data_IF_148831732861
#
_entry.id   IF_148831732861
#
_cell.length_a   1.000
_cell.length_b   1.000
_cell.length_c   1.000
_cell.angle_alpha   90.00
_cell.angle_beta   90.00
_cell.angle_gamma   90.00
#
_symmetry.space_group_name_H-M   'P 1'
#
loop_
_entity.id
_entity.type
_entity.pdbx_description
1 polymer ?
#
# COMPACT_ATOMS: atom_id res chain seq x y z
N UNK A 1 0.92 -4.36 27.45
CA UNK A 1 0.11 -5.86 26.67
C UNK A 1 0.83 -6.00 25.13
N UNK A 2 0.85 -7.02 24.86
CA UNK A 2 1.44 -7.26 23.01
C UNK A 2 0.95 -6.43 22.61
N UNK A 3 1.51 -6.18 21.63
CA UNK A 3 1.50 -4.89 20.52
C UNK A 3 1.28 -6.02 18.87
N UNK A 4 0.12 -5.81 17.84
CA UNK A 4 0.16 -6.67 16.64
C UNK A 4 0.43 -5.61 15.41
N UNK A 5 1.36 -6.41 15.07
CA UNK A 5 1.82 -6.15 13.67
C UNK A 5 1.29 -6.33 12.16
N UNK A 6 0.73 -4.89 11.88
CA UNK A 6 -0.09 -4.94 10.73
C UNK A 6 1.28 -4.10 9.30
N UNK A 7 1.73 -5.04 8.27
CA UNK A 7 2.13 -4.66 7.12
C UNK A 7 1.50 -3.85 5.73
N UNK A 8 1.40 -2.46 6.35
CA UNK A 8 1.05 -1.76 4.81
C UNK A 8 1.48 -1.56 3.55
N UNK A 9 2.80 -1.92 3.16
CA UNK A 9 3.39 -1.94 2.17
C UNK A 9 3.98 -3.18 1.53
N UNK A 10 3.36 -4.23 0.23
CA UNK A 10 3.74 -5.70 0.12
C UNK A 10 3.14 -5.87 -0.90
N UNK A 11 4.20 -6.15 -1.94
CA UNK A 11 4.22 -6.68 -3.89
C UNK A 11 4.16 -8.47 -3.09
N UNK A 12 3.56 -9.17 -4.25
CA UNK A 12 3.52 -10.37 -4.68
C UNK A 12 3.77 -10.80 -6.12
N UNK A 13 4.80 -11.09 -6.52
CA UNK A 13 4.32 -11.54 -8.04
C UNK A 13 3.13 -12.20 -8.89
N UNK A 14 2.41 -12.58 -8.27
CA UNK A 14 1.11 -13.10 -8.57
C UNK A 14 0.25 -11.96 -8.60
N UNK A 15 0.59 -10.12 -8.40
CA UNK A 15 -0.23 -9.08 -8.64
C UNK A 15 0.85 -8.03 -9.17
N UNK A 16 1.94 -8.21 -8.74
CA UNK A 16 3.13 -7.13 -9.54
C UNK A 16 4.17 -7.79 -10.33
N UNK A 17 4.74 -6.96 -11.38
CA UNK A 17 5.14 -7.33 -11.91
C UNK A 17 7.05 -7.19 -11.32
N UNK A 18 7.30 -6.64 -10.62
CA UNK A 18 8.53 -6.23 -9.77
C UNK A 18 8.93 -6.88 -9.20
N UNK A 19 7.55 -7.29 -7.90
CA UNK A 19 7.91 -8.89 -7.36
C UNK A 19 8.24 -9.80 -7.95
N UNK A 20 9.44 -10.76 -7.31
CA UNK A 20 9.85 -11.79 -7.72
C UNK A 20 9.25 -13.44 -6.69
N UNK A 21 9.17 -12.89 -5.13
CA UNK A 21 8.46 -13.62 -4.07
C UNK A 21 6.79 -14.11 -4.89
N UNK A 22 6.44 -15.19 -4.48
CA UNK A 22 5.25 -15.88 -4.82
C UNK A 22 4.14 -15.13 -3.73
N UNK A 23 3.10 -15.09 -3.75
CA UNK A 23 2.28 -14.92 -2.65
C UNK A 23 2.14 -16.06 -1.59
N UNK A 24 2.35 -17.15 -1.63
CA UNK A 24 2.61 -18.40 -0.92
C UNK A 24 3.89 -18.36 0.15
N UNK A 25 4.93 -18.10 -0.48
CA UNK A 25 6.01 -17.42 0.65
C UNK A 25 6.34 -16.44 1.09
N UNK A 26 5.31 -15.38 0.41
CA UNK A 26 5.44 -13.91 0.93
C UNK A 26 4.65 -14.18 2.13
N UNK A 27 3.25 -14.70 2.40
CA UNK A 27 2.54 -15.07 3.50
C UNK A 27 2.98 -15.95 4.43
N UNK A 28 3.66 -16.91 4.40
CA UNK A 28 4.09 -17.35 5.33
C UNK A 28 5.35 -16.96 5.75
N UNK A 29 6.29 -15.96 5.18
CA UNK A 29 7.38 -15.02 5.68
C UNK A 29 6.79 -14.26 6.66
N UNK A 30 5.43 -13.32 6.91
CA UNK A 30 5.02 -12.57 7.53
C UNK A 30 4.67 -13.17 8.45
N UNK A 31 3.77 -14.62 8.36
CA UNK A 31 3.78 -14.85 9.59
C UNK A 31 4.53 -15.54 10.65
N UNK A 32 5.82 -16.16 10.05
CA UNK A 32 6.92 -16.26 10.86
C UNK A 32 7.66 -15.26 11.44
N UNK A 33 6.98 -14.10 10.86
CA UNK A 33 8.06 -12.98 11.27
C UNK A 33 6.77 -12.37 12.60
N UNK A 34 5.71 -12.89 12.90
CA UNK A 34 4.33 -12.22 14.16
C UNK A 34 4.05 -11.67 13.81
N UNK A 35 3.73 -11.01 12.13
CA UNK A 35 2.52 -10.09 11.75
C UNK A 35 1.14 -10.86 11.85
N UNK A 36 0.18 -10.19 12.15
CA UNK A 36 -0.90 -10.94 12.61
C UNK A 36 -2.16 -9.85 11.37
N UNK A 37 -1.37 -9.25 10.96
CA UNK A 37 -2.52 -8.36 9.55
C UNK A 37 -1.46 -8.35 8.01
N UNK A 38 -1.92 -7.92 7.05
CA UNK A 38 -1.19 -7.79 5.77
C UNK A 38 -1.74 -7.19 4.92
N UNK A 39 -1.66 -5.81 4.23
CA UNK A 39 -2.40 -5.21 3.18
C UNK A 39 -1.51 -5.68 1.99
N UNK A 40 -1.65 -6.09 0.93
CA UNK A 40 -1.81 -6.36 -0.52
C UNK A 40 -1.53 -5.00 -1.08
N UNK A 41 -0.59 -4.17 -1.34
CA UNK A 41 -0.58 -3.56 -2.22
C UNK A 41 0.38 -3.98 -3.68
N UNK A 42 -0.29 -4.32 -4.55
CA UNK A 42 -0.06 -4.74 -5.62
C UNK A 42 -0.32 -3.77 -6.46
N UNK A 43 1.18 -3.64 -7.51
CA UNK A 43 1.28 -2.10 -8.49
C UNK A 43 -0.34 -1.71 -9.39
N UNK A 44 -0.84 -0.91 -9.10
CA UNK A 44 -2.18 -0.17 -10.46
C UNK A 44 -1.52 0.73 -11.17
N UNK A 45 -0.96 0.51 -12.06
CA UNK A 45 -0.44 1.89 -12.93
C UNK A 45 -0.86 1.82 -14.52
N UNK A 46 -1.21 2.73 -15.10
CA UNK A 46 -1.76 3.19 -16.08
C UNK A 46 -1.38 2.38 -17.25
N UNK A 47 -0.02 2.75 -17.53
CA UNK A 47 0.68 2.22 -18.35
C UNK A 47 0.40 0.64 -18.88
N UNK A 48 0.01 0.40 -17.89
CA UNK A 48 -0.03 -1.18 -18.47
C UNK A 48 -1.13 -2.08 -19.13
N UNK A 49 -2.33 -0.71 -19.02
CA UNK A 49 -3.53 -1.22 -19.85
C UNK A 49 -3.16 -1.43 -21.40
N UNK A 50 -3.52 -2.19 -22.03
CA UNK A 50 -2.94 -2.23 -23.72
C UNK A 50 -1.59 -2.13 -23.44
N UNK A 51 -0.51 -2.62 -22.56
CA UNK A 51 0.79 -2.78 -23.16
C UNK A 51 1.18 -4.31 -23.96
N UNK A 52 2.30 -3.95 -24.89
CA UNK A 52 2.61 -5.03 -25.89
C UNK A 52 3.84 -5.56 -25.13
N UNK A 53 4.61 -4.80 -24.25
CA UNK A 53 5.57 -5.38 -23.38
C UNK A 53 5.50 -6.63 -23.20
N UNK A 54 6.77 -7.17 -22.84
CA UNK A 54 6.34 -9.00 -22.53
C UNK A 54 6.50 -9.22 -21.09
N UNK A 55 4.83 -8.44 -20.70
CA UNK A 55 4.44 -8.52 -19.18
C UNK A 55 4.09 -10.39 -19.58
N UNK A 56 4.05 -11.54 -18.68
CA UNK A 56 3.23 -12.32 -18.56
C UNK A 56 1.88 -12.16 -18.89
N UNK A 57 1.47 -10.94 -18.84
CA UNK A 57 0.04 -11.25 -18.85
C UNK A 57 -0.38 -9.63 -20.36
N UNK A 58 -0.74 -9.70 -21.33
CA UNK A 58 -1.46 -8.38 -21.35
C UNK A 58 -2.76 -8.34 -21.09
N UNK A 59 -2.99 -7.63 -20.38
CA UNK A 59 -3.94 -7.06 -19.85
C UNK A 59 -4.98 -5.78 -20.52
N UNK A 60 -5.74 -6.55 -21.36
CA UNK A 60 -6.58 -5.62 -22.67
C UNK A 60 -7.57 -4.32 -21.43
N UNK A 61 -8.35 -4.61 -20.56
CA UNK A 61 -8.94 -3.59 -20.02
C UNK A 61 -8.77 -3.24 -18.55
N UNK A 62 -9.00 -2.00 -18.25
CA UNK A 62 -9.11 -1.60 -16.73
C UNK A 62 -9.76 -2.67 -15.81
N UNK A 63 -11.06 -3.21 -16.19
CA UNK A 63 -11.68 -4.26 -15.40
C UNK A 63 -11.09 -5.61 -14.91
N UNK A 64 -10.52 -6.15 -16.22
CA UNK A 64 -9.14 -6.88 -16.16
C UNK A 64 -8.13 -6.85 -15.08
N UNK A 65 -7.91 -5.55 -15.13
CA UNK A 65 -6.36 -5.36 -14.35
C UNK A 65 -7.22 -5.14 -12.43
N UNK A 66 -8.02 -4.52 -12.57
CA UNK A 66 -8.74 -4.78 -11.15
C UNK A 66 -8.90 -6.12 -10.62
N UNK A 67 -9.43 -6.67 -11.48
CA UNK A 67 -9.59 -8.30 -11.31
C UNK A 67 -7.96 -9.13 -10.70
N UNK A 68 -7.16 -8.09 -11.96
CA UNK A 68 -5.90 -9.96 -11.64
C UNK A 68 -5.08 -8.85 -10.59
N UNK A 69 -5.59 -7.71 -9.81
CA UNK A 69 -5.16 -7.53 -8.70
C UNK A 69 -5.74 -8.07 -7.53
N UNK A 70 -6.77 -8.18 -7.46
CA UNK A 70 -8.03 -8.45 -6.36
C UNK A 70 -8.01 -10.01 -6.32
N UNK A 71 -7.74 -10.80 -7.17
CA UNK A 71 -7.34 -12.06 -7.57
C UNK A 71 -6.01 -12.80 -6.64
N UNK A 72 -5.26 -11.74 -6.95
CA UNK A 72 -4.12 -11.76 -5.86
C UNK A 72 -3.95 -11.54 -4.52
N UNK A 73 -4.53 -10.41 -3.73
CA UNK A 73 -5.58 -10.44 -2.74
C UNK A 73 -6.06 -11.88 -2.21
N UNK A 74 -6.84 -12.42 -3.10
CA UNK A 74 -7.91 -13.65 -2.39
C UNK A 74 -6.96 -14.67 -3.00
N UNK A 75 -6.16 -14.91 -3.19
CA UNK A 75 -5.20 -15.76 -3.41
C UNK A 75 -4.31 -15.79 -2.19
N UNK A 76 -3.98 -14.77 -1.45
CA UNK A 76 -3.19 -14.31 -0.27
C UNK A 76 -4.27 -14.69 0.99
N UNK A 77 -5.49 -14.50 1.06
CA UNK A 77 -6.12 -15.01 1.80
C UNK A 77 -6.59 -16.63 1.84
N UNK A 78 -6.82 -17.27 0.84
CA UNK A 78 -6.47 -18.63 0.67
C UNK A 78 -5.85 -19.25 1.81
N UNK A 79 -4.31 -18.73 1.19
CA UNK A 79 -2.70 -19.30 1.90
C UNK A 79 -2.82 -18.79 3.12
N UNK A 80 -3.11 -17.54 3.49
CA UNK A 80 -2.87 -17.57 4.75
C UNK A 80 -3.81 -18.41 6.01
N UNK A 81 -5.36 -18.70 4.95
CA UNK A 81 -6.12 -19.88 5.96
C UNK A 81 -6.23 -19.42 7.57
N UNK A 82 -7.21 -18.03 7.68
CA UNK A 82 -7.03 -17.15 8.66
C UNK A 82 -5.89 -17.02 9.70
N UNK A 83 -4.78 -17.72 9.18
CA UNK A 83 -3.15 -17.63 10.09
C UNK A 83 -2.43 -16.47 9.99
N UNK A 84 -3.28 -15.20 9.44
CA UNK A 84 -2.92 -13.97 8.98
C UNK A 84 -4.23 -12.98 8.19
N UNK A 85 -5.07 -12.23 8.74
CA UNK A 85 -5.55 -11.24 8.17
C UNK A 85 -5.08 -10.32 7.43
N UNK A 86 -5.79 -10.44 5.72
CA UNK A 86 -5.30 -10.17 4.58
C UNK A 86 -6.18 -8.81 3.78
N UNK A 87 -5.45 -7.90 4.14
CA UNK A 87 -6.68 -6.90 3.96
C UNK A 87 -6.44 -6.14 2.61
N UNK A 88 -7.46 -5.75 1.94
CA UNK A 88 -7.75 -4.58 0.73
C UNK A 88 -6.51 -3.64 0.51
N UNK A 89 -5.76 -3.21 -0.58
CA UNK A 89 -5.28 -1.95 -0.98
C UNK A 89 -4.35 -2.44 -2.19
N UNK A 90 -3.96 -1.14 -2.65
CA UNK A 90 -3.27 -1.18 -4.00
C UNK A 90 -2.12 0.30 -3.87
N UNK A 91 -1.17 -0.04 -4.75
CA UNK A 91 -0.19 1.06 -5.04
C UNK A 91 -0.61 1.19 -6.24
N UNK A 92 -1.27 2.74 -6.44
CA UNK A 92 -1.41 3.10 -7.95
C UNK A 92 -0.46 4.94 -7.88
N UNK A 93 -0.29 4.14 -9.37
CA UNK A 93 0.45 5.90 -10.19
C UNK A 93 -0.23 6.19 -11.37
N UNK A 94 -0.62 7.59 -10.96
CA UNK A 94 -1.54 8.57 -12.30
C UNK A 94 -0.51 8.65 -12.81
N UNK A 95 -1.06 8.56 -14.44
CA UNK A 95 -0.93 9.30 -15.07
C UNK A 95 0.48 10.63 -15.69
N UNK A 96 1.19 10.25 -16.21
CA UNK A 96 2.74 12.06 -16.36
C UNK A 96 2.92 12.09 -14.81
N UNK A 97 3.10 11.35 -13.85
CA UNK A 97 3.62 11.47 -12.15
C UNK A 97 4.31 10.26 -12.36
N UNK A 98 5.40 10.55 -11.38
CA UNK A 98 6.43 9.57 -11.00
C UNK A 98 5.98 9.30 -9.36
N UNK A 99 4.76 9.60 -8.99
CA UNK A 99 4.96 9.21 -7.59
C UNK A 99 3.97 8.13 -7.43
N UNK A 100 3.76 7.66 -6.73
CA UNK A 100 3.14 6.29 -6.07
C UNK A 100 2.10 6.03 -4.96
N UNK A 101 1.26 5.94 -4.99
CA UNK A 101 0.35 5.90 -3.92
C UNK A 101 -0.35 4.98 -3.53
N UNK A 102 -0.10 4.81 -2.17
CA UNK A 102 -0.77 3.45 -1.17
C UNK A 102 -2.21 3.73 -1.13
N UNK A 103 -3.68 3.08 -1.87
CA UNK A 103 -5.05 2.89 -1.26
C UNK A 103 -5.35 2.12 -0.24
N UNK A 104 -6.05 2.35 0.67
CA UNK A 104 -6.29 1.10 1.22
C UNK A 104 -8.36 1.43 1.61
N UNK A 105 -9.13 0.51 1.79
CA UNK A 105 -10.86 0.26 2.04
C UNK A 105 -11.33 0.42 1.04
N UNK A 106 -10.92 0.43 -0.72
CA UNK A 106 -11.63 0.52 -1.68
C UNK A 106 -11.67 -0.94 -1.95
N UNK A 107 -12.76 -1.96 -2.27
CA UNK A 107 -13.12 -2.89 -2.33
C UNK A 107 -13.53 -3.07 -3.79
N UNK A 108 -12.86 -4.20 -4.73
CA UNK A 108 -13.00 -4.74 -6.01
C UNK A 108 -14.37 -3.62 -7.09
N UNK A 109 -15.41 -3.95 -6.42
CA UNK A 109 -16.58 -3.41 -7.29
C UNK A 109 -16.39 -1.72 -6.83
N UNK A 110 -15.83 -1.42 -5.90
CA UNK A 110 -15.83 0.45 -5.91
C UNK A 110 -14.61 0.83 -7.26
N UNK A 111 -13.24 0.03 -7.12
CA UNK A 111 -12.25 0.03 -7.62
C UNK A 111 -12.74 0.40 -9.51
N UNK A 112 -13.38 -1.03 -9.99
CA UNK A 112 -14.10 -0.86 -10.82
C UNK A 112 -14.97 0.10 -11.66
N UNK A 113 -15.60 0.64 -10.65
CA UNK A 113 -16.61 1.82 -10.95
C UNK A 113 -16.39 2.92 -11.31
N UNK A 114 -15.08 3.19 -11.33
CA UNK A 114 -14.09 4.39 -11.48
C UNK A 114 -12.50 4.40 -11.97
N UNK A 115 -12.24 4.74 -13.19
CA UNK A 115 -10.43 4.29 -13.25
C UNK A 115 -10.17 5.15 -13.03
N UNK A 116 -9.60 5.08 -11.64
CA UNK A 116 -8.87 5.97 -10.87
C UNK A 116 -7.20 6.35 -11.27
N UNK A 117 -6.63 4.95 -11.94
CA UNK A 117 -5.64 4.91 -12.53
C UNK A 117 -5.78 6.27 -13.77
N UNK A 118 -6.81 6.38 -13.99
CA UNK A 118 -6.23 7.40 -15.47
C UNK A 118 -6.87 8.89 -14.84
N UNK A 119 -7.35 8.99 -13.60
CA UNK A 119 -7.88 10.34 -12.97
C UNK A 119 -6.60 10.80 -12.70
N UNK A 120 -6.54 12.29 -12.30
CA UNK A 120 -5.78 13.92 -11.90
C UNK A 120 -6.37 13.09 -10.50
N UNK A 121 -4.91 13.85 -9.42
CA UNK A 121 -4.50 13.43 -8.29
C UNK A 121 -6.03 13.82 -7.09
N UNK A 122 -6.27 15.16 -7.50
CA UNK A 122 -7.57 15.77 -6.93
C UNK A 122 -8.82 14.94 -7.16
N UNK A 123 -9.05 14.60 -8.03
CA UNK A 123 -10.13 13.52 -8.59
C UNK A 123 -10.15 12.09 -8.35
N UNK A 124 -8.99 11.61 -8.03
CA UNK A 124 -8.83 10.23 -7.44
C UNK A 124 -8.87 10.67 -6.13
N UNK A 125 -8.14 11.34 -5.67
CA UNK A 125 -8.51 11.40 -4.01
C UNK A 125 -9.80 11.75 -3.26
N UNK A 126 -10.32 12.59 -4.29
CA UNK A 126 -11.72 12.89 -4.19
C UNK A 126 -12.99 11.38 -4.05
N UNK A 127 -12.32 10.57 -4.98
CA UNK A 127 -13.26 9.56 -5.10
C UNK A 127 -13.12 8.34 -4.06
N UNK A 128 -11.88 8.90 -3.82
CA UNK A 128 -11.35 7.77 -2.70
C UNK A 128 -11.76 8.01 -1.16
N UNK A 129 -11.70 9.07 -1.15
CA UNK A 129 -12.24 9.63 0.31
C UNK A 129 -14.31 9.25 0.54
N UNK A 130 -14.57 9.87 -0.83
CA UNK A 130 -16.19 9.82 -0.68
C UNK A 130 -16.41 8.20 -0.99
N UNK A 131 -15.58 7.07 -0.76
CA UNK A 131 -15.99 5.83 -0.78
C UNK A 131 -15.23 5.40 0.55
N UNK A 132 -14.73 6.13 1.51
CA UNK A 132 -14.49 5.21 2.68
C UNK A 132 -13.35 5.25 2.98
N UNK A 133 -12.76 5.06 1.64
CA UNK A 133 -11.07 4.84 1.72
C UNK A 133 -9.42 5.59 2.12
N UNK A 134 -8.48 6.01 2.10
CA UNK A 134 -7.58 6.04 2.50
C UNK A 134 -6.16 6.57 1.77
N UNK A 135 -5.77 7.48 1.21
CA UNK A 135 -4.74 7.84 -0.03
C UNK A 135 -3.34 7.98 0.80
N UNK A 136 -2.68 7.42 0.94
CA UNK A 136 -0.92 8.15 1.19
C UNK A 136 -0.09 7.86 0.09
N UNK A 137 0.73 8.92 0.10
CA UNK A 137 1.45 8.98 -0.26
C UNK A 137 3.25 7.93 -0.68
N UNK A 138 3.26 6.90 -1.14
CA UNK A 138 4.19 5.99 -0.90
C UNK A 138 5.63 6.84 -1.12
N UNK A 139 6.93 6.52 0.12
CA UNK A 139 8.30 6.69 -0.47
C UNK A 139 8.72 8.24 -0.71
N UNK A 140 8.20 9.00 -0.31
CA UNK A 140 8.28 10.18 -1.23
C UNK A 140 9.35 11.00 -1.57
N UNK A 141 10.32 10.51 -0.52
CA UNK A 141 11.86 11.10 -0.52
C UNK A 141 12.44 10.31 -1.62
N UNK A 142 11.90 9.07 -2.17
CA UNK A 142 12.24 8.17 -3.03
C UNK A 142 12.88 9.01 -4.37
N UNK A 143 14.28 8.65 -5.15
CA UNK A 143 14.85 9.22 -6.32
C UNK A 143 13.61 9.62 -7.69
N UNK A 144 13.76 10.75 -7.83
CA UNK A 144 12.55 10.87 -8.90
C UNK A 144 11.38 10.99 -8.70
N UNK A 145 10.63 10.98 -7.49
CA UNK A 145 9.60 11.15 -6.50
C UNK A 145 9.55 13.15 -5.98
N UNK A 146 8.33 13.70 -6.15
CA UNK A 146 8.05 14.80 -5.56
C UNK A 146 7.03 14.82 -4.59
N UNK A 147 7.27 15.59 -3.17
CA UNK A 147 6.34 15.76 -2.25
C UNK A 147 5.01 16.22 -2.71
N UNK A 148 3.97 15.57 -2.51
CA UNK A 148 2.74 15.93 -2.58
C UNK A 148 2.19 16.53 -1.57
N UNK A 149 0.97 17.77 -2.20
CA UNK A 149 0.89 18.76 -0.83
C UNK A 149 -0.19 18.08 -0.23
N UNK A 150 -0.17 18.83 0.86
CA UNK A 150 -0.92 17.65 1.91
C UNK A 150 -2.79 17.16 2.20
N UNK A 151 -3.06 18.44 1.05
CA UNK A 151 -4.57 18.95 0.90
C UNK A 151 -5.44 17.51 -0.46
N UNK A 152 -4.19 17.18 -1.14
CA UNK A 152 -4.47 16.02 -1.75
C UNK A 152 -4.40 14.87 -1.48
N UNK A 153 -4.05 14.44 -0.38
CA UNK A 153 -3.83 13.25 -0.17
C UNK A 153 -4.14 13.09 1.83
N UNK A 154 -4.03 11.71 1.96
CA UNK A 154 -4.69 12.00 3.82
C UNK A 154 -3.46 11.33 4.73
N UNK A 155 -2.42 10.83 4.22
CA UNK A 155 -0.84 10.54 4.75
C UNK A 155 0.09 10.84 3.77
N UNK A 156 1.44 10.53 4.57
CA UNK A 156 2.54 9.86 4.31
C UNK A 156 3.46 8.81 4.92
N UNK A 157 4.17 7.73 3.94
CA UNK A 157 4.91 6.47 4.27
C UNK A 157 6.20 7.50 4.83
N UNK A 158 6.43 7.81 6.16
CA UNK A 158 7.52 8.15 6.86
C UNK A 158 8.54 7.40 7.05
N UNK A 159 8.46 5.88 6.69
CA UNK A 159 9.52 4.48 7.09
C UNK A 159 9.04 3.66 5.55
N UNK A 160 9.95 3.62 4.78
CA UNK A 160 9.90 2.44 3.88
C UNK A 160 11.38 1.85 3.97
N UNK A 161 11.50 0.21 4.09
CA UNK A 161 12.24 -0.47 4.50
C UNK A 161 13.58 -0.30 3.11
N UNK A 162 12.81 0.12 2.10
CA UNK A 162 13.54 -0.30 0.48
C UNK A 162 14.41 1.19 0.78
N UNK A 163 13.93 1.86 1.51
CA UNK A 163 14.50 3.38 1.44
C UNK A 163 15.90 3.30 2.28
N UNK A 164 16.80 4.38 1.73
CA UNK A 164 18.14 5.02 2.68
C UNK A 164 17.69 5.23 3.87
N UNK A 165 18.60 5.14 5.17
CA UNK A 165 17.97 5.61 6.25
C UNK A 165 17.86 7.29 6.38
N UNK A 166 18.64 7.78 5.22
CA UNK A 166 18.24 9.25 5.64
C UNK A 166 17.11 9.92 4.72
N UNK A 167 16.49 8.91 3.78
CA UNK A 167 15.37 9.71 3.42
C UNK A 167 14.53 9.26 4.35
N UNK A 168 14.49 8.38 5.45
CA UNK A 168 13.54 8.38 6.19
C UNK A 168 13.09 9.27 6.85
N UNK A 169 14.18 9.97 7.69
CA UNK A 169 14.66 10.89 8.40
C UNK A 169 14.05 12.56 7.74
N UNK A 170 14.57 12.61 6.54
CA UNK A 170 13.90 13.63 5.62
C UNK A 170 12.57 13.86 5.52
N UNK A 171 12.11 13.23 5.29
CA UNK A 171 10.10 13.03 5.48
C UNK A 171 9.80 13.41 6.49
N UNK A 172 10.51 13.03 7.44
CA UNK A 172 10.04 13.10 9.08
C UNK A 172 10.23 14.85 9.15
N UNK A 173 11.45 15.29 9.02
CA UNK A 173 11.61 17.03 9.10
C UNK A 173 10.92 17.67 7.68
N UNK A 174 10.55 17.22 7.09
CA UNK A 174 9.83 18.07 5.91
C UNK A 174 8.25 18.15 6.31
N UNK A 175 7.93 17.05 6.41
CA UNK A 175 6.46 17.38 7.22
C UNK A 175 5.94 18.27 8.26
N UNK A 176 7.07 18.30 9.41
CA UNK A 176 7.16 19.49 9.93
C UNK A 176 7.37 21.50 9.67
N UNK A 177 7.81 21.22 8.20
CA UNK A 177 7.67 22.44 7.91
C UNK A 177 6.98 22.69 7.00
N UNK A 178 5.67 21.88 6.49
CA UNK A 178 4.77 21.77 5.56
C UNK A 178 3.68 22.18 6.49
N UNK A 179 3.58 22.10 7.53
CA UNK A 179 2.59 22.11 8.70
C UNK A 179 1.31 21.00 8.21
N UNK A 180 2.00 19.70 7.90
CA UNK A 180 1.23 18.51 7.97
C UNK A 180 1.22 17.26 8.79
N UNK A 181 1.24 17.74 9.87
CA UNK A 181 1.16 17.20 11.62
C UNK A 181 0.07 16.18 12.10
N UNK A 182 -0.66 16.85 11.13
CA UNK A 182 -1.89 16.28 11.38
C UNK A 182 -2.80 15.22 10.46
N UNK A 183 -1.40 14.92 9.21
CA UNK A 183 -1.57 14.01 8.44
C UNK A 183 -1.18 12.09 8.91
N UNK A 184 -1.69 11.11 8.55
CA UNK A 184 -1.48 9.89 8.67
C UNK A 184 0.10 9.55 8.13
N UNK A 185 0.70 9.22 9.20
CA UNK A 185 2.11 8.73 9.03
C UNK A 185 1.76 6.76 9.16
N UNK A 186 2.61 6.58 7.68
CA UNK A 186 2.54 5.00 7.84
C UNK A 186 3.90 4.59 7.87
N UNK A 187 4.37 3.38 8.12
CA UNK A 187 5.57 2.76 7.39
C UNK A 187 5.08 1.26 7.03
N UNK A 188 5.99 0.93 5.60
CA UNK A 188 5.85 -0.28 5.46
C UNK A 188 7.48 -0.65 4.52
N UNK A 189 7.52 -2.56 4.86
CA UNK A 189 8.08 -2.71 4.22
C UNK A 189 8.43 -2.43 2.75
N UNK A 190 7.54 -2.42 1.90
CA UNK A 190 7.69 -2.27 0.44
C UNK A 190 8.08 -3.38 -0.26
N UNK A 191 8.14 -4.44 0.10
CA UNK A 191 8.21 -5.95 -0.44
C UNK A 191 8.15 -6.92 -1.13
N UNK A 192 9.12 -6.99 -1.90
CA UNK A 192 9.17 -7.47 -3.47
C UNK A 192 9.40 -9.17 -3.83
N UNK A 193 10.87 -9.44 -3.07
CA UNK A 193 12.03 -10.53 -3.34
C UNK A 193 12.31 -11.32 -2.09
N UNK A 194 12.50 -12.22 -2.15
CA UNK A 194 12.89 -13.53 -1.51
C UNK A 194 14.22 -12.66 -0.34
N UNK A 195 14.70 -12.13 -0.35
CA UNK A 195 16.04 -11.25 0.31
C UNK A 195 15.22 -10.23 1.42
N UNK A 196 13.55 -9.86 1.06
CA UNK A 196 13.47 -8.64 2.04
C UNK A 196 13.08 -9.31 3.08
N UNK A 197 12.91 -8.35 4.44
CA UNK A 197 12.53 -9.24 5.62
C UNK A 197 11.71 -8.45 6.14
N UNK A 198 10.34 -9.52 6.04
CA UNK A 198 9.56 -7.87 7.02
C UNK A 198 10.10 -6.88 8.38
N UNK A 199 9.87 -6.24 8.08
CA UNK A 199 10.66 -5.19 8.92
C UNK A 199 9.75 -3.66 9.22
N UNK A 200 8.28 -3.92 8.89
CA UNK A 200 8.12 -2.20 9.00
C UNK A 200 6.50 -2.66 9.00
N UNK A 201 5.90 -1.24 9.77
CA UNK A 201 4.80 -1.32 9.81
C UNK A 201 3.66 -0.70 10.74
N UNK A 202 2.98 -0.75 11.04
CA UNK A 202 2.19 -0.85 12.48
C UNK A 202 1.77 -1.21 13.37
N UNK A 203 1.88 -0.80 15.01
CA UNK A 203 1.93 -1.65 15.99
C UNK A 203 0.33 -1.13 16.66
N UNK A 204 -0.55 -1.93 16.82
CA UNK A 204 -1.96 -1.67 17.73
C UNK A 204 -2.08 -2.53 18.90
N UNK A 205 -2.87 -2.21 20.11
CA UNK A 205 -2.78 -2.66 21.29
C UNK A 205 -4.32 -3.90 20.74
N UNK A 206 -5.12 -4.04 19.14
CA UNK A 206 -5.61 -5.13 19.05
C UNK A 206 -5.51 -5.53 17.74
N UNK A 207 -5.73 -7.00 17.00
CA UNK A 207 -5.43 -7.51 15.88
C UNK A 207 -6.08 -6.50 14.80
N UNK A 208 -5.68 -5.79 13.48
CA UNK A 208 -6.82 -5.67 12.55
C UNK A 208 -7.22 -6.65 11.50
N UNK A 209 -8.23 -7.11 12.00
CA UNK A 209 -8.99 -7.85 10.91
C UNK A 209 -9.30 -7.59 9.70
N UNK A 210 -10.51 -6.79 9.38
CA UNK A 210 -11.09 -6.23 8.62
C UNK A 210 -10.51 -5.02 8.09
N UNK A 211 -10.83 -4.89 6.45
CA UNK A 211 -9.86 -3.50 6.16
C UNK A 211 -10.36 -2.02 6.49
N UNK A 212 -12.18 -2.39 7.12
CA UNK A 212 -12.88 -1.24 8.19
C UNK A 212 -12.16 -0.88 8.98
N UNK A 213 -12.13 -1.89 9.73
CA UNK A 213 -10.88 -1.97 11.09
C UNK A 213 -9.80 -1.38 10.76
N UNK A 214 -9.15 -1.56 9.49
CA UNK A 214 -7.45 -0.47 9.17
C UNK A 214 -8.31 0.50 8.92
N UNK A 215 -9.22 1.03 8.45
CA UNK A 215 -9.68 2.36 7.96
C UNK A 215 -9.78 2.94 9.18
N UNK A 216 -10.74 2.49 10.20
CA UNK A 216 -11.02 2.94 11.10
C UNK A 216 -9.55 3.37 12.35
N UNK A 217 -8.41 2.82 12.30
CA UNK A 217 -7.12 2.79 12.62
C UNK A 217 -6.16 3.99 12.43
N UNK A 218 -6.20 3.72 10.91
CA UNK A 218 -5.71 4.92 10.07
C UNK A 218 -6.08 6.43 10.39
N UNK A 219 -7.42 6.29 9.94
CA UNK A 219 -8.28 7.60 10.30
C UNK A 219 -7.86 8.38 12.12
N UNK A 220 -8.47 7.39 12.72
CA UNK A 220 -8.16 7.84 14.18
C UNK A 220 -6.81 8.03 14.92
N UNK A 221 -5.74 7.19 14.22
CA UNK A 221 -4.03 7.26 14.13
C UNK A 221 -3.92 6.81 15.55
N UNK A 222 -4.94 5.67 15.62
CA UNK A 222 -4.63 5.01 17.22
C UNK A 222 -3.78 3.74 16.99
N UNK A 223 -2.93 4.46 16.35
CA UNK A 223 -1.12 3.21 16.14
C UNK A 223 -0.12 3.85 16.42
N UNK A 224 1.20 3.05 16.23
CA UNK A 224 2.25 3.36 16.25
C UNK A 224 3.29 2.65 15.17
N UNK A 225 3.54 3.36 14.62
CA UNK A 225 4.69 2.69 13.67
C UNK A 225 5.75 1.95 13.84
N UNK A 226 6.51 1.11 13.53
CA UNK A 226 7.78 0.88 13.55
C UNK A 226 8.41 0.24 12.54
N UNK A 227 10.00 0.20 12.47
CA UNK A 227 10.85 0.65 13.62
C UNK A 227 10.21 1.75 14.07
N UNK A 228 10.49 1.66 15.57
CA UNK A 228 10.51 3.33 15.87
C UNK A 228 12.08 4.13 15.91
N UNK A 229 12.50 4.70 15.02
CA UNK A 229 13.63 5.62 14.82
C UNK A 229 13.92 6.90 15.89
#
# INVERSE_FOLDING_TARGET
MPLYKTELHCHTRDGSCCASESTEATIEKYIAAGYTSLVITNHMQSYRIGSTEPFPFSIPTYEEYVDYCYDAIDLARRVADGRLYVLDGFEMRIPYCTNDYLVYGLDRECVKAFNIIKAELDTASKYIRENGGVIVQAHPMRFGMTLVRPEYIDGYEVHNSHNKPFMNTMIREWIGHIGADDKIFTAGTDHHNHDDIPSAGILTEAPIKTTEELISVLKSRSFKIFPEE
#
